data_IF_751842158988
#
_entry.id   IF_751842158988
#
_cell.length_a   1.000
_cell.length_b   1.000
_cell.length_c   1.000
_cell.angle_alpha   90.00
_cell.angle_beta   90.00
_cell.angle_gamma   90.00
#
_symmetry.space_group_name_H-M   'P 1'
#
loop_
_entity.id
_entity.type
_entity.pdbx_description
1 polymer ?
#
# COMPACT_ATOMS: atom_id res chain seq x y z
N UNK A 1 16.57 15.76 -10.95
CA UNK A 1 15.17 14.68 -10.68
C UNK A 1 14.24 15.31 -10.37
N UNK A 2 12.76 15.14 -10.22
CA UNK A 2 11.59 15.73 -9.67
C UNK A 2 11.96 15.51 -8.41
N UNK A 3 11.04 16.72 -7.28
CA UNK A 3 11.38 16.11 -5.79
C UNK A 3 9.71 15.34 -6.20
N UNK A 4 10.07 13.68 -4.92
CA UNK A 4 8.64 13.20 -4.89
C UNK A 4 7.98 13.42 -3.93
N UNK A 5 8.48 14.77 -3.42
CA UNK A 5 7.19 14.99 -1.92
C UNK A 5 6.54 16.58 -3.00
N UNK A 6 6.80 16.87 -3.89
CA UNK A 6 6.08 17.96 -4.30
C UNK A 6 5.72 17.62 -5.70
N UNK A 7 5.58 16.91 -6.02
CA UNK A 7 4.55 15.61 -6.94
C UNK A 7 3.92 14.93 -6.26
N UNK A 8 3.50 14.63 -5.05
CA UNK A 8 2.82 13.68 -4.15
C UNK A 8 1.85 15.11 -3.44
N UNK A 9 2.38 16.01 -2.88
CA UNK A 9 1.52 17.06 -2.73
C UNK A 9 0.50 17.44 -3.63
N UNK A 10 0.51 18.07 -4.89
CA UNK A 10 -0.02 18.15 -6.04
C UNK A 10 -0.77 16.75 -7.30
N UNK A 11 -0.83 15.67 -6.56
CA UNK A 11 -1.55 14.45 -6.95
C UNK A 11 -3.07 14.41 -6.82
N UNK A 12 -3.51 14.26 -7.88
CA UNK A 12 -5.39 13.91 -7.99
C UNK A 12 -4.95 12.53 -8.10
N UNK A 13 -4.53 11.48 -7.70
CA UNK A 13 -4.33 9.89 -7.39
C UNK A 13 -2.98 9.70 -6.74
N UNK A 14 -3.06 8.35 -6.37
CA UNK A 14 -1.70 8.34 -5.69
C UNK A 14 -2.01 6.66 -5.90
N UNK A 15 -1.47 6.10 -6.64
CA UNK A 15 -1.48 4.61 -7.50
C UNK A 15 -0.01 3.82 -6.85
N UNK A 16 -0.53 2.64 -5.62
CA UNK A 16 0.75 2.14 -5.03
C UNK A 16 0.33 0.60 -5.61
N UNK A 17 1.32 0.13 -6.16
CA UNK A 17 1.50 -1.41 -6.68
C UNK A 17 1.75 -2.57 -5.63
N UNK A 18 1.49 -3.66 -6.24
CA UNK A 18 2.07 -4.48 -5.33
C UNK A 18 3.53 -4.92 -4.94
N UNK A 19 3.63 -6.43 -4.66
CA UNK A 19 5.49 -6.64 -4.48
C UNK A 19 5.08 -6.86 -3.38
N UNK A 20 6.63 -6.73 -2.80
CA UNK A 20 6.83 -7.10 -1.26
C UNK A 20 7.02 -5.85 -0.69
N UNK A 21 5.76 -6.27 0.48
CA UNK A 21 5.24 -4.79 1.74
C UNK A 21 6.02 -4.38 2.60
N UNK A 22 7.68 -5.68 3.10
CA UNK A 22 8.47 -5.12 3.91
C UNK A 22 9.26 -3.91 2.66
N UNK A 23 9.60 -4.07 2.04
CA UNK A 23 10.60 -3.64 1.05
C UNK A 23 9.58 -2.18 0.43
N UNK A 24 9.02 -2.01 0.41
CA UNK A 24 7.32 -0.73 -0.17
C UNK A 24 7.61 -0.13 0.68
N UNK A 25 7.34 -0.58 2.50
CA UNK A 25 6.98 0.22 3.24
C UNK A 25 8.32 0.70 3.80
N UNK A 26 9.71 0.11 3.52
CA UNK A 26 10.93 0.68 3.57
C UNK A 26 10.96 2.00 2.49
N UNK A 27 10.77 1.64 1.80
CA UNK A 27 11.23 2.96 0.87
C UNK A 27 10.59 4.07 0.61
N UNK A 28 9.26 3.61 0.84
CA UNK A 28 8.30 4.97 1.17
C UNK A 28 8.39 5.54 2.86
N UNK A 29 9.35 4.79 4.07
CA UNK A 29 9.73 5.43 4.96
C UNK A 29 10.96 6.59 4.62
N UNK A 30 12.00 5.51 3.76
CA UNK A 30 13.15 6.45 3.60
C UNK A 30 13.31 7.96 3.15
N UNK A 31 12.29 7.32 2.19
CA UNK A 31 12.42 8.53 1.03
C UNK A 31 11.17 9.81 1.60
N UNK A 32 10.25 9.71 2.84
CA UNK A 32 9.54 10.69 3.31
C UNK A 32 8.59 10.52 3.08
N UNK A 33 7.73 9.55 2.13
CA UNK A 33 6.60 9.98 1.32
C UNK A 33 5.34 9.20 2.21
N UNK A 34 5.25 8.41 3.50
CA UNK A 34 4.03 8.21 4.22
C UNK A 34 3.27 9.18 4.42
N UNK A 35 4.20 10.17 5.24
CA UNK A 35 3.23 11.36 5.60
C UNK A 35 2.86 12.58 4.63
N UNK A 36 3.42 12.79 3.27
CA UNK A 36 2.67 13.30 2.10
C UNK A 36 1.48 12.48 1.67
N UNK A 37 1.60 11.59 1.11
CA UNK A 37 0.86 10.26 0.82
C UNK A 37 -0.33 10.51 1.37
N UNK A 38 -0.52 10.38 2.70
CA UNK A 38 -1.46 9.94 4.07
C UNK A 38 -2.15 11.79 3.68
N UNK A 39 -1.65 12.97 3.59
CA UNK A 39 -2.32 14.29 3.72
C UNK A 39 -2.60 13.90 2.26
N UNK A 40 -2.25 14.14 1.38
CA UNK A 40 -2.75 14.56 -0.13
C UNK A 40 -4.24 13.43 0.00
N UNK A 41 -4.19 12.03 0.38
CA UNK A 41 -5.34 11.53 0.33
C UNK A 41 -6.27 11.94 1.35
N UNK A 42 -6.07 12.18 2.29
CA UNK A 42 -6.68 13.22 2.96
C UNK A 42 -7.59 14.69 2.92
N UNK A 43 -7.00 15.15 2.00
CA UNK A 43 -7.06 16.18 1.21
C UNK A 43 -8.18 16.78 -0.11
N UNK A 44 -8.43 15.00 -0.29
CA UNK A 44 -9.27 14.34 -1.63
C UNK A 44 -8.49 13.79 -2.56
N UNK A 45 -7.35 13.28 -2.54
CA UNK A 45 -6.74 12.72 -4.00
C UNK A 45 -7.17 11.20 -3.90
N UNK A 46 -7.80 10.64 -4.88
CA UNK A 46 -7.95 8.93 -4.90
C UNK A 46 -6.89 8.09 -4.58
N UNK A 47 -6.54 7.43 -3.74
CA UNK A 47 -5.83 6.48 -3.04
C UNK A 47 -6.35 5.38 -3.88
N UNK A 48 -5.18 4.07 -4.97
CA UNK A 48 -5.42 3.22 -5.61
C UNK A 48 -4.29 2.22 -4.98
N UNK A 49 -4.85 1.03 -4.27
CA UNK A 49 -3.63 0.13 -3.98
C UNK A 49 -4.07 -1.11 -4.38
N UNK A 50 -2.76 -2.18 -5.04
CA UNK A 50 -3.63 -3.57 -4.64
C UNK A 50 -2.60 -4.47 -3.92
N UNK A 51 -2.58 -5.51 -3.46
CA UNK A 51 -1.81 -6.17 -2.96
C UNK A 51 -0.74 -5.72 -1.88
N UNK A 52 1.04 -5.36 -2.34
CA UNK A 52 1.04 -4.94 -1.41
C UNK A 52 0.80 -3.13 -0.77
N UNK A 53 0.26 -2.98 -2.04
CA UNK A 53 -0.84 -1.26 -1.62
C UNK A 53 -1.69 -1.41 -0.91
N UNK A 54 -2.51 -2.56 -0.65
CA UNK A 54 -3.32 -2.97 0.11
C UNK A 54 -3.37 -2.62 1.81
N UNK A 55 -1.89 -3.48 1.96
CA UNK A 55 -1.38 -3.26 3.18
C UNK A 55 -0.74 -2.05 3.50
N UNK A 56 -0.46 -1.33 2.53
CA UNK A 56 0.00 -0.23 3.21
C UNK A 56 -0.83 1.12 3.14
N UNK A 57 -2.07 0.58 2.73
CA UNK A 57 -3.81 1.58 3.25
C UNK A 57 -4.08 1.81 4.79
N UNK A 58 -3.50 0.42 5.23
CA UNK A 58 -3.96 -0.27 6.48
C UNK A 58 -3.09 1.13 7.83
N UNK A 59 -3.51 0.29 9.08
CA UNK A 59 -3.10 1.17 10.03
C UNK A 59 -1.79 1.06 10.57
N UNK A 60 -1.18 -0.52 9.73
CA UNK A 60 0.18 -1.13 9.94
C UNK A 60 -0.18 -2.43 8.47
N UNK A 61 1.43 -2.99 8.46
CA UNK A 61 1.50 -4.09 7.26
C UNK A 61 1.25 -5.11 8.54
N UNK A 62 1.06 -5.76 9.58
CA UNK A 62 0.87 -6.54 10.13
C UNK A 62 0.06 -8.02 9.54
N UNK A 63 -0.78 -7.64 8.74
CA UNK A 63 -1.61 -8.56 8.39
C UNK A 63 -0.83 -9.30 6.40
N UNK A 64 -0.08 -8.40 6.22
CA UNK A 64 0.67 -9.00 5.09
C UNK A 64 1.15 -10.21 5.51
N UNK A 65 0.89 -11.01 4.09
CA UNK A 65 2.01 -12.76 3.40
C UNK A 65 3.07 -12.48 3.09
N UNK A 66 3.79 -11.30 2.81
CA UNK A 66 4.74 -11.53 2.56
C UNK A 66 5.99 -11.55 3.69
N UNK A 67 7.24 -11.90 2.51
CA UNK A 67 8.49 -12.62 3.53
C UNK A 67 9.17 -11.02 3.95
N UNK A 68 9.60 -11.26 5.13
CA UNK A 68 10.10 -10.10 5.24
C UNK A 68 11.75 -10.07 5.54
N UNK A 69 11.65 -9.98 3.87
CA UNK A 69 12.77 -10.06 3.40
C UNK A 69 13.57 -8.41 4.14
N UNK A 70 13.40 -7.40 4.20
CA UNK A 70 14.14 -6.58 4.72
C UNK A 70 13.45 -5.66 6.15
N UNK A 71 14.10 -4.99 6.82
CA UNK A 71 13.19 -4.62 8.21
C UNK A 71 12.82 -2.81 7.42
N UNK A 72 11.53 -2.43 7.54
CA UNK A 72 11.18 -1.12 7.47
C UNK A 72 11.46 -0.16 8.50
N UNK A 73 12.02 -0.91 9.59
CA UNK A 73 12.02 -0.08 11.04
C UNK A 73 10.75 0.72 11.35
N UNK A 74 9.86 -0.44 11.69
CA UNK A 74 8.45 -0.08 12.14
C UNK A 74 7.45 -0.68 11.10
N UNK A 75 6.12 -1.11 11.76
CA UNK A 75 5.08 -1.66 10.95
C UNK A 75 4.04 -0.49 10.88
N UNK A 76 3.63 0.70 11.24
CA UNK A 76 2.87 1.68 11.24
C UNK A 76 2.72 1.99 9.68
N UNK A 77 1.73 2.11 8.78
CA UNK A 77 1.72 2.49 7.31
C UNK A 77 0.92 3.60 7.12
N UNK A 78 0.12 3.98 6.07
CA UNK A 78 -0.55 5.67 6.03
C UNK A 78 -1.73 5.34 6.75
N UNK A 79 -2.74 4.24 7.42
CA UNK A 79 -3.49 4.67 8.40
C UNK A 79 -4.56 5.33 7.52
N UNK A 80 -5.10 4.88 6.32
CA UNK A 80 -5.99 5.77 5.53
C UNK A 80 -7.30 4.87 5.56
N UNK A 81 -6.78 3.60 5.49
CA UNK A 81 -8.41 2.74 5.99
C UNK A 81 -8.04 2.01 7.35
N UNK A 82 -9.32 1.83 8.26
CA UNK A 82 -9.15 2.07 9.66
C UNK A 82 -8.72 0.68 10.14
N UNK A 83 -9.34 -0.25 9.17
CA UNK A 83 -9.31 -1.58 9.03
C UNK A 83 -8.04 -2.70 9.05
N UNK A 84 -7.37 -3.82 9.65
CA UNK A 84 -6.67 -4.41 8.77
C UNK A 84 -6.75 -5.16 7.69
N UNK A 85 -7.00 -5.45 6.47
CA UNK A 85 -6.49 -6.22 5.30
C UNK A 85 -5.35 -7.33 5.33
N UNK A 86 -6.07 -8.69 5.14
CA UNK A 86 -5.08 -9.60 4.69
C UNK A 86 -4.99 -9.71 3.27
N UNK A 87 -3.97 -9.30 2.48
CA UNK A 87 -4.54 -9.88 0.65
C UNK A 87 -4.22 -10.61 0.38
N UNK A 88 -4.91 -11.66 -0.68
CA UNK A 88 -4.98 -12.70 -1.20
C UNK A 88 -4.97 -13.88 -0.07
N UNK A 89 -6.28 -13.76 0.47
CA UNK A 89 -6.82 -14.64 1.97
C UNK A 89 -7.35 -15.53 1.15
N UNK A 90 -6.75 -16.88 1.54
CA UNK A 90 -7.75 -18.24 1.10
C UNK A 90 -7.26 -18.85 2.38
N UNK A 91 -8.64 -19.68 2.55
CA UNK A 91 -8.69 -20.33 3.70
C UNK A 91 -8.30 -21.89 3.47
N UNK A 92 -8.12 -21.98 2.01
CA UNK A 92 -7.42 -23.41 1.63
C UNK A 92 -5.92 -23.37 2.23
N UNK A 93 -5.55 -24.73 3.17
CA UNK A 93 -4.32 -25.28 3.32
C UNK A 93 -3.82 -26.16 2.86
N UNK A 94 -2.51 -26.38 2.34
CA UNK A 94 -1.98 -27.83 1.97
C UNK A 94 -2.64 -28.66 3.08
N UNK A 95 -2.49 -30.06 2.69
CA UNK A 95 -3.26 -30.79 3.28
C UNK A 95 -1.89 -31.44 4.77
N UNK A 96 -2.75 -31.42 5.58
CA UNK A 96 -1.36 -31.55 7.14
C UNK A 96 -1.06 -30.65 7.56
N UNK A 97 -1.23 -29.19 7.49
CA UNK A 97 -1.13 -27.74 7.89
C UNK A 97 -2.30 -27.31 9.24
N UNK A 98 -1.81 -27.36 10.10
CA UNK A 98 -2.56 -26.78 11.23
C UNK A 98 -2.21 -25.31 11.55
N UNK A 99 -2.26 -23.75 11.18
CA UNK A 99 -2.14 -22.94 11.73
C UNK A 99 -3.52 -21.90 12.33
N UNK A 100 -2.51 -21.27 13.71
CA UNK A 100 -3.81 -20.67 14.30
C UNK A 100 -4.09 -19.27 13.35
N UNK A 101 -5.52 -19.28 13.88
CA UNK A 101 -6.20 -18.00 13.10
C UNK A 101 -6.54 -16.76 13.76
N UNK A 102 -6.51 -15.81 13.13
CA UNK A 102 -7.15 -14.88 13.70
C UNK A 102 -8.04 -13.75 12.33
N UNK A 103 -9.08 -13.54 13.13
CA UNK A 103 -10.14 -13.12 12.11
C UNK A 103 -9.96 -11.17 11.70
N UNK A 104 -10.14 -11.74 10.27
CA UNK A 104 -9.54 -10.48 9.36
C UNK A 104 -10.89 -9.94 9.00
N UNK A 105 -10.67 -8.63 8.21
CA UNK A 105 -12.01 -8.16 8.04
C UNK A 105 -11.50 -8.03 6.08
N UNK A 106 -12.67 -8.65 5.43
CA UNK A 106 -12.03 -8.55 3.78
C UNK A 106 -12.35 -7.55 3.29
N UNK A 107 -11.36 -7.56 2.21
CA UNK A 107 -11.54 -6.28 1.31
C UNK A 107 -10.87 -7.05 0.16
N UNK A 108 -11.99 -7.65 -1.03
CA UNK A 108 -11.80 -7.75 -2.22
C UNK A 108 -10.96 -6.80 -3.22
N UNK A 109 -9.61 -7.22 -3.06
CA UNK A 109 -8.43 -6.56 -4.17
C UNK A 109 -8.84 -7.34 -5.20
N UNK A 110 -8.61 -6.97 -6.77
CA UNK A 110 -9.17 -7.20 -7.23
C UNK A 110 -7.41 -8.10 -8.47
N UNK A 111 -6.71 -8.85 -8.55
CA UNK A 111 -5.78 -9.67 -8.86
C UNK A 111 -5.70 -9.68 -10.35
N UNK A 112 -4.51 -8.51 -10.90
CA UNK A 112 -4.14 -9.11 -11.94
C UNK A 112 -2.85 -8.70 -12.63
N UNK A 113 -2.05 -9.54 -13.13
CA UNK A 113 -0.54 -9.64 -13.64
C UNK A 113 0.62 -8.29 -12.85
N UNK A 114 1.48 -9.11 -12.12
CA UNK A 114 2.76 -7.98 -12.26
C UNK A 114 3.33 -7.07 -13.06
N UNK A 115 3.44 -6.17 -12.47
CA UNK A 115 5.06 -5.44 -12.43
C UNK A 115 4.61 -3.85 -11.15
N UNK A 116 4.94 -3.76 -10.32
CA UNK A 116 4.94 -2.40 -9.19
C UNK A 116 5.89 -1.72 -9.12
N UNK A 117 5.43 -0.08 -9.94
CA UNK A 117 6.35 0.79 -9.42
C UNK A 117 4.98 1.96 -9.08
N UNK A 118 5.47 2.65 -7.94
CA UNK A 118 4.38 3.91 -7.45
C UNK A 118 4.33 4.77 -8.68
N UNK A 119 2.89 4.84 -9.36
CA UNK A 119 2.51 6.05 -10.19
C UNK A 119 1.75 7.05 -9.91
N UNK A 120 2.33 8.29 -9.80
CA UNK A 120 1.54 9.38 -9.60
C UNK A 120 1.26 10.09 -10.37
N UNK A 121 -0.22 10.42 -10.71
CA UNK A 121 -0.65 10.71 -11.81
C UNK A 121 -1.31 12.62 -11.23
N UNK A 122 -1.00 13.59 -12.02
CA UNK A 122 -1.28 14.61 -12.19
C UNK A 122 -2.03 15.04 -13.90
N UNK A 123 -3.42 15.67 -13.66
CA UNK A 123 -4.17 16.33 -14.99
C UNK A 123 -3.36 17.58 -15.18
N UNK A 124 -2.79 17.61 -16.69
CA UNK A 124 -2.72 18.57 -16.96
C UNK A 124 -4.03 19.40 -17.71
N UNK A 125 -4.50 20.23 -16.65
CA UNK A 125 -5.52 21.11 -17.32
C UNK A 125 -4.72 22.17 -18.06
N UNK A 126 -4.89 22.33 -19.89
CA UNK A 126 -4.41 22.99 -20.67
C UNK A 126 -5.60 23.75 -20.56
N UNK A 127 -5.08 24.97 -20.15
CA UNK A 127 -5.86 26.44 -20.56
C UNK A 127 -5.73 26.50 -22.42
N UNK A 128 -6.48 26.92 -23.21
CA UNK A 128 -6.83 27.24 -24.04
C UNK A 128 -8.13 28.34 -23.75
#
# INVERSE_FOLDING_TARGET
MADPVAAIENAEIVIVGGGNTFQLLKECRVRGLLAPIADVVKRGALYIGWSAGANLACPTIRTTNDMPIVDPQGFDALNLFPLQINPHFTNALPEGIKVKRVSSVFANCWSSRQNSQLLVYRKVTGSQ
#
